data_IF_983250218297
#
_entry.id   IF_983250218297
#
_cell.length_a   1.000
_cell.length_b   1.000
_cell.length_c   1.000
_cell.angle_alpha   90.00
_cell.angle_beta   90.00
_cell.angle_gamma   90.00
#
_symmetry.space_group_name_H-M   'P 1'
#
loop_
_entity.id
_entity.type
_entity.pdbx_description
1 polymer ?
#
# COMPACT_ATOMS: atom_id res chain seq x y z
N UNK A 1 -2.74 -9.60 -17.17
CA UNK A 1 -2.50 -11.06 -16.71
C UNK A 1 -3.14 -11.17 -14.98
N UNK A 2 -3.40 -11.83 -14.65
CA UNK A 2 -4.13 -11.91 -13.50
C UNK A 2 -2.77 -11.74 -12.67
N UNK A 3 -3.55 -11.22 -11.09
CA UNK A 3 -2.35 -10.76 -10.13
C UNK A 3 -2.36 -12.08 -9.67
N UNK A 4 -0.74 -12.32 -9.27
CA UNK A 4 -0.92 -13.92 -8.77
C UNK A 4 -1.13 -13.66 -6.80
N UNK A 5 -2.21 -14.86 -6.62
CA UNK A 5 -2.75 -15.33 -5.33
C UNK A 5 -1.57 -14.90 -4.02
N UNK A 6 -0.44 -15.04 -4.67
CA UNK A 6 1.04 -15.10 -3.84
C UNK A 6 1.90 -14.49 -4.51
N UNK A 7 2.38 -13.26 -3.58
CA UNK A 7 4.06 -13.05 -4.13
C UNK A 7 4.68 -12.39 -3.13
N UNK A 8 5.33 -13.72 -3.02
CA UNK A 8 7.18 -13.14 -2.27
C UNK A 8 7.83 -12.51 -3.38
N UNK A 9 7.83 -11.30 -3.03
CA UNK A 9 9.28 -10.42 -3.25
C UNK A 9 10.06 -10.08 -2.50
N UNK A 10 11.13 -10.55 -2.14
CA UNK A 10 12.18 -10.37 -0.90
C UNK A 10 13.10 -9.05 -1.65
N UNK A 11 12.83 -8.38 -1.76
CA UNK A 11 14.25 -6.76 -1.62
C UNK A 11 14.77 -6.61 -0.85
N UNK A 12 16.31 -6.83 -0.83
CA UNK A 12 17.02 -6.60 0.08
C UNK A 12 17.80 -5.53 -0.49
N UNK A 13 17.68 -4.04 0.10
CA UNK A 13 18.35 -2.62 -0.46
C UNK A 13 18.78 -2.59 0.96
N UNK A 14 19.78 -1.48 1.09
CA UNK A 14 20.35 -1.07 2.25
C UNK A 14 19.76 -0.65 3.12
N UNK A 15 18.17 -0.50 2.67
CA UNK A 15 16.83 0.32 3.54
C UNK A 15 16.61 -0.98 4.42
N UNK A 16 16.27 -2.18 4.05
CA UNK A 16 15.92 -3.40 4.56
C UNK A 16 15.03 -4.07 3.40
N UNK A 17 13.87 -5.20 3.62
CA UNK A 17 13.43 -5.93 3.22
C UNK A 17 11.94 -5.42 2.80
N UNK A 18 11.08 -5.86 2.10
CA UNK A 18 9.70 -5.80 1.82
C UNK A 18 9.56 -7.13 1.67
N UNK A 19 8.09 -7.32 2.28
CA UNK A 19 7.28 -8.80 1.92
C UNK A 19 5.66 -8.28 1.68
N UNK A 20 4.83 -8.86 0.79
CA UNK A 20 3.58 -8.64 0.43
C UNK A 20 3.03 -9.99 0.46
N UNK A 21 1.59 -10.07 0.51
CA UNK A 21 1.00 -11.69 0.13
C UNK A 21 -1.16 -10.90 -0.08
N UNK A 22 -1.19 -11.36 -0.97
CA UNK A 22 -2.99 -11.16 -0.92
C UNK A 22 -3.29 -12.89 -0.99
N UNK A 23 -4.82 -12.78 -0.41
CA UNK A 23 -5.64 -13.96 0.16
C UNK A 23 -6.82 -13.93 -0.51
N UNK A 24 -7.26 -14.73 -1.45
CA UNK A 24 -9.05 -14.60 -1.56
C UNK A 24 -9.53 -15.15 -0.23
N UNK A 25 -10.71 -14.51 0.29
CA UNK A 25 -11.35 -14.51 1.48
C UNK A 25 -11.83 -15.67 1.32
N UNK A 26 -12.50 -16.13 2.22
CA UNK A 26 -13.53 -17.53 2.60
C UNK A 26 -14.64 -17.05 1.83
N UNK A 27 -15.44 -16.03 1.98
CA UNK A 27 -16.49 -15.76 1.60
C UNK A 27 -16.65 -15.21 0.19
N UNK A 28 -16.07 -14.98 -0.39
CA UNK A 28 -15.65 -15.06 -2.29
C UNK A 28 -15.27 -16.47 -2.60
N UNK A 29 -14.44 -17.14 -1.93
CA UNK A 29 -14.16 -18.68 -2.14
C UNK A 29 -15.70 -19.64 -2.74
N UNK A 30 -16.88 -19.11 -1.20
CA UNK A 30 -17.70 -19.93 -1.66
C UNK A 30 -18.78 -19.34 -2.76
N UNK A 31 -18.53 -17.92 -3.24
CA UNK A 31 -19.38 -17.48 -4.57
C UNK A 31 -18.64 -17.54 -5.70
N UNK A 32 -17.38 -18.13 -5.57
CA UNK A 32 -16.75 -18.07 -6.77
C UNK A 32 -16.10 -16.78 -7.34
N UNK A 33 -16.30 -15.77 -6.82
CA UNK A 33 -15.99 -14.72 -7.11
C UNK A 33 -13.83 -14.71 -6.91
N UNK A 34 -13.26 -13.53 -7.07
CA UNK A 34 -12.20 -13.40 -7.28
C UNK A 34 -11.93 -12.74 -6.28
N UNK A 35 -10.23 -12.71 -5.50
CA UNK A 35 -9.89 -11.56 -4.98
C UNK A 35 -9.96 -10.35 -5.69
N UNK A 36 -10.01 -9.36 -5.10
CA UNK A 36 -10.50 -7.96 -4.99
C UNK A 36 -9.62 -7.12 -4.59
N UNK A 37 -8.99 -7.37 -3.70
CA UNK A 37 -7.71 -6.65 -3.40
C UNK A 37 -6.14 -7.10 -4.24
N UNK A 38 -5.44 -5.91 -4.32
CA UNK A 38 -4.32 -5.93 -5.06
C UNK A 38 -2.98 -5.65 -3.82
N UNK A 39 -1.85 -5.80 -4.05
CA UNK A 39 -0.74 -4.87 -3.66
C UNK A 39 0.33 -4.90 -4.39
N UNK A 40 1.55 -3.94 -4.73
CA UNK A 40 2.46 -3.73 -5.23
C UNK A 40 3.39 -3.58 -4.44
N UNK A 41 5.02 -3.64 -4.87
CA UNK A 41 6.06 -4.03 -4.50
C UNK A 41 7.21 -3.28 -4.85
N UNK A 42 7.97 -2.20 -4.64
CA UNK A 42 9.33 -1.69 -5.81
C UNK A 42 10.25 -1.92 -4.94
N UNK A 43 11.47 -2.04 -5.04
CA UNK A 43 13.00 -1.35 -4.77
C UNK A 43 13.75 -1.26 -5.59
N UNK A 44 14.35 -0.44 -5.29
CA UNK A 44 15.60 -0.04 -6.16
C UNK A 44 16.43 1.14 -5.99
N UNK A 45 17.04 2.18 -6.67
CA UNK A 45 17.43 3.08 -6.14
C UNK A 45 17.11 4.56 -7.20
N UNK A 46 17.13 5.94 -6.14
CA UNK A 46 16.61 6.84 -7.35
C UNK A 46 18.34 7.51 -6.98
N UNK A 47 18.85 7.53 -8.73
CA UNK A 47 19.94 7.67 -8.68
C UNK A 47 21.38 7.05 -7.75
N UNK A 48 21.83 7.35 -6.83
CA UNK A 48 22.57 6.51 -5.95
C UNK A 48 21.81 6.40 -4.82
N UNK A 49 20.54 6.64 -4.05
CA UNK A 49 19.61 6.70 -3.00
C UNK A 49 18.98 5.45 -2.65
N UNK A 50 19.02 4.64 -2.10
CA UNK A 50 18.87 2.95 -2.08
C UNK A 50 16.81 3.56 -1.45
N UNK A 51 15.64 3.03 -2.35
CA UNK A 51 14.57 3.28 -1.73
C UNK A 51 13.24 1.63 -1.71
N UNK A 52 12.60 1.99 -1.08
CA UNK A 52 11.27 0.81 -1.57
C UNK A 52 10.03 1.80 -1.57
N UNK A 53 8.99 1.28 -2.22
CA UNK A 53 8.04 1.69 -2.67
C UNK A 53 6.91 0.49 -2.11
N UNK A 54 5.64 0.58 -1.65
CA UNK A 54 4.85 -0.79 -1.47
C UNK A 54 3.48 0.19 -1.56
N UNK A 55 2.52 -0.46 -2.08
CA UNK A 55 1.30 -0.23 -1.97
C UNK A 55 0.29 -1.86 -1.87
N UNK A 56 -0.87 -1.01 -1.34
CA UNK A 56 -2.02 -2.31 -0.69
C UNK A 56 -3.40 -1.58 -1.31
N UNK A 57 -4.53 -2.23 -1.78
CA UNK A 57 -5.70 -1.63 -2.06
C UNK A 57 -6.30 -2.73 -1.82
N UNK A 58 -7.94 -2.49 -1.42
CA UNK A 58 -8.95 -3.07 -1.43
C UNK A 58 -9.80 -2.40 -2.17
N UNK A 59 -10.43 -3.74 -3.41
CA UNK A 59 -11.59 -3.13 -4.38
C UNK A 59 -12.96 -3.78 -3.53
N UNK A 60 -14.05 -2.53 -3.74
CA UNK A 60 -14.83 -2.94 -3.28
C UNK A 60 -16.02 -3.78 -3.60
N UNK A 61 -15.92 -4.46 -3.04
CA UNK A 61 -17.13 -5.80 -3.18
C UNK A 61 -18.71 -5.84 -3.48
N UNK A 62 -19.43 -4.43 -3.66
CA UNK A 62 -20.87 -3.88 -4.08
C UNK A 62 -20.58 -4.73 -6.07
N UNK A 63 -21.92 -4.87 -6.02
CA UNK A 63 -22.15 -5.33 -7.48
C UNK A 63 -22.13 -4.26 -8.70
N UNK A 64 -22.19 -2.98 -7.84
CA UNK A 64 -21.67 -1.73 -8.61
C UNK A 64 -20.73 -1.33 -9.13
N UNK A 65 -19.34 -1.74 -8.42
CA UNK A 65 -17.91 -1.82 -8.37
C UNK A 65 -17.69 -3.47 -9.25
N UNK A 66 -18.25 -3.88 -9.85
CA UNK A 66 -17.76 -5.05 -10.94
C UNK A 66 -16.53 -4.97 -11.21
N UNK A 67 -15.53 -4.17 -11.49
CA UNK A 67 -14.50 -3.83 -12.01
C UNK A 67 -13.74 -3.56 -11.03
N UNK A 68 -13.80 -3.34 -9.65
CA UNK A 68 -13.23 -3.44 -8.50
C UNK A 68 -11.94 -3.56 -8.34
N UNK A 69 -11.46 -5.17 -8.70
CA UNK A 69 -10.32 -5.66 -8.62
C UNK A 69 -9.14 -5.41 -9.37
N UNK A 70 -9.73 -4.81 -10.88
CA UNK A 70 -9.31 -3.95 -11.65
C UNK A 70 -8.40 -2.54 -11.32
N UNK A 71 -9.62 -2.45 -10.87
CA UNK A 71 -9.43 -0.45 -10.21
C UNK A 71 -8.42 -0.91 -8.97
N UNK A 72 -8.52 -1.72 -7.94
CA UNK A 72 -7.63 -2.39 -6.99
C UNK A 72 -5.89 -2.30 -7.84
N UNK A 73 -6.12 -3.07 -8.46
CA UNK A 73 -3.83 -3.34 -9.58
C UNK A 73 -3.99 -2.13 -10.06
N UNK A 74 -4.34 -1.58 -10.23
CA UNK A 74 -4.63 -0.21 -11.20
C UNK A 74 -4.12 1.29 -10.32
N UNK A 75 -4.70 0.53 -8.81
CA UNK A 75 -4.65 1.62 -7.74
C UNK A 75 -2.87 1.39 -6.73
N UNK A 76 -2.54 0.19 -6.70
CA UNK A 76 -1.23 -0.28 -6.48
C UNK A 76 -0.23 0.22 -7.35
N UNK A 77 -0.32 -0.30 -8.49
CA UNK A 77 0.42 0.48 -9.75
C UNK A 77 0.67 2.04 -9.71
N UNK A 78 -0.03 2.49 -9.68
CA UNK A 78 -0.41 3.99 -10.19
C UNK A 78 0.40 4.69 -8.45
N UNK A 79 -0.36 4.00 -7.52
CA UNK A 79 0.84 4.46 -6.27
C UNK A 79 2.14 4.52 -6.46
N UNK A 80 3.02 3.33 -6.81
CA UNK A 80 4.20 2.38 -6.79
C UNK A 80 4.70 3.37 -7.72
N UNK A 81 4.50 3.96 -9.06
CA UNK A 81 4.74 4.64 -10.13
C UNK A 81 4.83 5.65 -9.63
N UNK A 82 4.16 6.90 -8.48
CA UNK A 82 4.18 7.99 -8.62
C UNK A 82 5.15 8.01 -6.90
N UNK A 83 5.17 7.50 -6.49
CA UNK A 83 5.87 7.61 -5.35
C UNK A 83 7.60 7.21 -5.92
N UNK A 84 7.59 6.34 -6.83
CA UNK A 84 9.26 6.38 -7.50
C UNK A 84 9.27 7.07 -8.12
N UNK A 85 8.56 7.98 -8.60
CA UNK A 85 8.70 9.53 -9.45
C UNK A 85 9.00 10.24 -8.56
N UNK A 86 8.34 10.61 -7.48
CA UNK A 86 8.62 11.75 -6.14
C UNK A 86 9.87 11.55 -5.76
N UNK A 87 11.01 9.95 -5.45
CA UNK A 87 12.18 9.76 -5.29
C UNK A 87 12.94 11.08 -5.67
N UNK A 88 12.32 11.04 -7.15
CA UNK A 88 13.74 11.68 -7.87
C UNK A 88 13.63 13.47 -7.31
N UNK A 89 12.29 13.56 -6.78
CA UNK A 89 11.70 15.17 -6.04
C UNK A 89 12.79 15.18 -4.97
N UNK A 90 13.22 13.89 -4.00
CA UNK A 90 13.94 14.07 -2.99
C UNK A 90 15.38 14.01 -3.04
N UNK A 91 15.98 13.70 -4.23
CA UNK A 91 17.07 14.16 -4.74
C UNK A 91 17.49 15.32 -4.66
N UNK A 92 16.35 16.25 -5.25
CA UNK A 92 16.87 17.56 -5.05
C UNK A 92 17.15 18.41 -3.58
N UNK A 93 17.64 17.16 -2.60
CA UNK A 93 18.25 17.84 -1.35
C UNK A 93 16.73 19.32 -0.80
N UNK A 94 15.61 18.74 -0.81
CA UNK A 94 14.59 19.55 -0.43
C UNK A 94 14.95 19.79 1.16
N UNK A 95 14.58 20.96 1.85
CA UNK A 95 14.22 20.50 3.16
C UNK A 95 13.09 20.35 3.41
N UNK A 96 12.58 19.03 4.98
CA UNK A 96 11.83 18.12 5.03
C UNK A 96 10.45 18.79 5.00
N UNK A 97 10.36 20.00 5.43
CA UNK A 97 9.06 21.05 5.43
C UNK A 97 8.48 21.15 4.23
N UNK A 98 9.57 21.03 3.05
CA UNK A 98 8.94 21.44 1.65
C UNK A 98 8.75 20.74 1.18
N UNK A 99 9.39 19.77 1.54
CA UNK A 99 9.05 17.28 0.63
C UNK A 99 8.03 17.20 1.60
N UNK A 100 7.72 17.29 2.86
CA UNK A 100 6.26 17.08 3.59
C UNK A 100 4.83 18.19 2.68
N UNK A 101 5.09 19.16 2.40
CA UNK A 101 4.36 20.24 1.69
C UNK A 101 4.05 19.24 0.58
N UNK A 102 5.09 18.95 -0.44
CA UNK A 102 4.92 18.72 -1.76
C UNK A 102 3.95 17.20 -2.14
N UNK A 103 4.67 16.44 -0.60
CA UNK A 103 4.17 14.76 -0.38
C UNK A 103 2.71 15.00 -0.48
N UNK A 104 1.93 16.31 0.31
CA UNK A 104 1.05 16.12 0.91
C UNK A 104 -0.17 16.54 -0.29
N UNK A 105 0.64 17.58 -1.42
CA UNK A 105 -0.36 18.36 -2.17
C UNK A 105 -0.16 17.40 -3.33
N UNK A 106 0.94 17.17 -3.77
CA UNK A 106 0.80 16.78 -5.25
C UNK A 106 0.54 15.19 -5.54
N UNK A 107 1.30 13.97 -4.09
CA UNK A 107 1.05 12.58 -4.81
C UNK A 107 -0.50 12.39 -4.57
N UNK A 108 -1.46 12.88 -3.55
CA UNK A 108 -2.73 12.45 -3.91
C UNK A 108 -3.41 12.47 -5.30
N UNK A 109 -2.95 13.94 -5.74
CA UNK A 109 -3.55 14.44 -7.32
C UNK A 109 -2.86 13.72 -8.15
N UNK A 110 -1.67 13.63 -8.26
CA UNK A 110 -1.19 12.46 -9.26
C UNK A 110 -1.57 10.97 -9.02
N UNK A 111 -1.48 10.57 -8.20
CA UNK A 111 -2.15 9.00 -8.08
C UNK A 111 -3.68 8.89 -8.48
N UNK A 112 -4.56 9.81 -8.06
CA UNK A 112 -5.98 9.98 -8.36
C UNK A 112 -6.09 10.25 -9.99
N UNK A 113 -5.39 10.68 -10.40
CA UNK A 113 -5.36 11.26 -11.80
C UNK A 113 -4.62 9.76 -12.84
N UNK A 114 -3.82 9.65 -12.55
CA UNK A 114 -2.67 8.41 -12.80
C UNK A 114 -4.38 7.40 -12.87
N UNK A 115 -4.64 7.00 -12.14
CA UNK A 115 -5.47 5.76 -11.49
C UNK A 115 -6.67 6.07 -13.00
N UNK A 116 -7.13 7.37 -12.48
CA UNK A 116 -8.75 8.07 -13.33
C UNK A 116 -8.63 7.19 -14.71
N UNK A 117 -7.11 7.62 -15.46
CA UNK A 117 -6.88 7.63 -17.02
C UNK A 117 -6.74 6.03 -17.30
N UNK A 118 -6.16 5.39 -15.96
CA UNK A 118 -5.52 4.06 -16.54
C UNK A 118 -7.23 2.88 -16.40
N UNK A 119 -8.12 3.47 -15.24
CA UNK A 119 -9.64 2.67 -15.65
C UNK A 119 -10.26 3.45 -16.59
N UNK A 120 -10.53 4.52 -17.01
CA UNK A 120 -11.09 4.60 -18.33
C UNK A 120 -10.34 4.58 -19.96
N UNK A 121 -8.77 4.27 -19.85
CA UNK A 121 -8.33 3.36 -20.73
C UNK A 121 -8.87 2.07 -20.87
N UNK A 122 -8.59 1.04 -19.68
CA UNK A 122 -9.16 -0.09 -19.37
C UNK A 122 -10.74 -0.04 -20.27
N UNK A 123 -11.80 0.61 -19.60
CA UNK A 123 -12.91 0.97 -20.03
C UNK A 123 -13.30 0.47 -21.20
N UNK A 124 -12.49 1.90 -22.17
CA UNK A 124 -12.64 1.92 -23.62
C UNK A 124 -12.49 0.41 -24.34
N UNK A 125 -10.67 0.22 -23.72
CA UNK A 125 -10.44 -1.02 -24.52
C UNK A 125 -11.01 -2.20 -24.25
N UNK A 126 -11.61 -2.46 -23.49
CA UNK A 126 -12.24 -3.56 -22.91
C UNK A 126 -13.78 -3.61 -23.69
N UNK A 127 -14.34 -2.31 -24.63
CA UNK A 127 -15.50 -2.17 -24.80
C UNK A 127 -16.80 -2.49 -23.68
N UNK A 128 -16.57 -2.44 -22.61
CA UNK A 128 -17.34 -2.36 -21.47
C UNK A 128 -18.74 -1.08 -21.56
N UNK A 129 -18.69 -0.05 -22.41
CA UNK A 129 -19.79 0.59 -22.54
C UNK A 129 -20.99 -0.37 -23.21
N UNK A 130 -22.09 -0.50 -22.37
CA UNK A 130 -23.48 -0.96 -22.92
C UNK A 130 -24.30 -0.33 -24.12
N UNK A 131 -24.79 -1.21 -24.69
CA UNK A 131 -25.65 -0.67 -26.08
C UNK A 131 -26.49 -0.01 -25.57
N UNK A 132 -26.56 1.41 -25.65
CA UNK A 132 -28.11 2.65 -25.37
C UNK A 132 -27.50 2.99 -23.88
N UNK A 133 -26.75 2.97 -23.39
CA UNK A 133 -26.92 3.91 -22.23
C UNK A 133 -25.94 4.89 -22.55
N UNK A 134 -25.67 5.72 -22.02
CA UNK A 134 -24.38 6.62 -21.87
C UNK A 134 -24.29 7.32 -20.62
N UNK A 135 -23.07 5.91 -20.27
CA UNK A 135 -22.25 6.46 -18.89
C UNK A 135 -21.54 7.35 -18.94
N UNK A 136 -21.66 8.52 -17.56
CA UNK A 136 -20.82 9.61 -17.82
C UNK A 136 -19.59 8.83 -17.30
N UNK A 137 -18.41 9.98 -16.98
CA UNK A 137 -17.16 9.56 -16.49
C UNK A 137 -16.94 9.09 -15.07
N UNK A 138 -18.27 9.60 -14.25
CA UNK A 138 -18.56 9.13 -13.18
C UNK A 138 -19.03 7.97 -12.63
N UNK A 139 -19.70 7.48 -13.39
CA UNK A 139 -20.18 6.06 -13.83
C UNK A 139 -19.12 5.12 -14.12
N UNK A 140 -18.03 5.59 -14.98
CA UNK A 140 -17.60 4.56 -15.40
C UNK A 140 -16.35 4.20 -14.53
N UNK A 141 -15.48 5.48 -13.46
CA UNK A 141 -14.72 5.42 -12.61
C UNK A 141 -15.34 4.41 -11.30
N UNK A 142 -16.77 4.56 -10.88
CA UNK A 142 -17.31 4.12 -10.01
C UNK A 142 -16.93 2.50 -9.82
N UNK A 143 -17.63 2.26 -11.12
CA UNK A 143 -17.37 0.26 -11.30
C UNK A 143 -15.89 0.07 -10.75
N UNK A 144 -14.76 1.22 -10.91
CA UNK A 144 -13.70 0.63 -10.45
C UNK A 144 -13.12 0.99 -8.92
N UNK A 145 -14.19 1.12 -8.09
CA UNK A 145 -14.07 1.58 -6.94
C UNK A 145 -13.01 0.97 -6.01
N UNK A 146 -11.83 1.21 -5.50
CA UNK A 146 -10.96 0.77 -4.35
C UNK A 146 -10.33 2.36 -3.45
N UNK A 147 -9.87 1.31 -2.53
CA UNK A 147 -9.29 2.27 -1.62
C UNK A 147 -7.60 2.12 -1.55
N UNK A 148 -6.62 2.74 -1.33
CA UNK A 148 -5.73 2.55 -1.22
C UNK A 148 -4.40 3.38 -0.10
N UNK A 149 -3.96 2.28 0.30
CA UNK A 149 -2.31 2.74 1.31
C UNK A 149 -1.64 2.78 0.25
N UNK A 150 -0.19 3.64 0.32
CA UNK A 150 1.28 3.41 0.10
C UNK A 150 1.77 3.83 1.11
N UNK A 151 3.17 3.56 0.96
CA UNK A 151 4.22 4.12 1.54
C UNK A 151 5.27 4.30 0.88
N UNK A 152 6.40 4.98 1.14
CA UNK A 152 8.00 4.43 0.58
C UNK A 152 8.82 4.78 1.80
N UNK A 153 10.10 4.49 1.62
CA UNK A 153 10.96 4.51 2.80
C UNK A 153 12.09 4.88 1.78
N UNK A 154 12.98 6.24 1.62
CA UNK A 154 14.15 6.96 1.07
C UNK A 154 15.04 7.60 2.01
N UNK A 155 15.99 7.25 1.71
CA UNK A 155 17.03 7.94 2.70
C UNK A 155 16.76 7.77 4.29
N UNK A 156 16.60 8.98 4.93
CA UNK A 156 15.73 9.31 6.53
C UNK A 156 14.54 9.32 6.53
N UNK A 157 13.93 8.88 5.55
CA UNK A 157 12.48 9.46 5.68
C UNK A 157 11.45 8.32 5.24
N UNK A 158 10.37 8.09 5.64
CA UNK A 158 8.87 7.25 5.46
C UNK A 158 8.14 8.43 5.20
N UNK A 159 7.06 8.28 4.00
CA UNK A 159 6.13 9.06 2.95
C UNK A 159 5.12 8.13 3.33
N UNK A 160 3.73 8.42 3.48
CA UNK A 160 2.51 7.57 3.69
C UNK A 160 1.61 8.49 3.40
N UNK A 161 0.46 8.02 2.24
CA UNK A 161 -0.62 8.04 2.00
C UNK A 161 -1.51 7.26 1.69
N UNK A 162 -2.79 7.48 2.34
CA UNK A 162 -3.83 6.77 2.29
C UNK A 162 -5.24 7.53 1.88
N UNK A 163 -6.34 6.53 1.04
CA UNK A 163 -7.27 6.47 1.21
C UNK A 163 -8.33 5.77 1.61
N UNK A 164 -9.43 5.84 2.06
CA UNK A 164 -10.10 4.37 2.94
C UNK A 164 -9.59 3.97 4.19
N UNK A 165 -9.83 2.91 4.61
CA UNK A 165 -10.10 2.77 5.96
C UNK A 165 -9.18 1.40 6.43
N UNK A 166 -8.41 0.58 5.59
CA UNK A 166 -7.31 -0.17 5.40
C UNK A 166 -6.19 0.35 6.71
N UNK A 167 -5.69 -0.64 7.30
CA UNK A 167 -4.67 -0.15 8.65
C UNK A 167 -3.27 -0.20 8.41
N UNK A 168 -2.10 1.07 8.61
CA UNK A 168 -0.81 1.11 8.34
C UNK A 168 -0.56 1.37 9.68
N UNK A 169 0.60 0.82 10.24
CA UNK A 169 1.55 0.68 11.25
C UNK A 169 2.49 0.71 11.30
N UNK A 170 3.48 1.29 12.21
CA UNK A 170 5.00 1.02 12.43
C UNK A 170 5.27 0.21 14.17
N UNK A 171 5.51 -0.51 13.48
CA UNK A 171 6.23 -0.78 15.26
C UNK A 171 7.66 -0.88 15.12
N UNK A 172 8.49 -0.22 16.31
CA UNK A 172 9.54 0.49 16.46
C UNK A 172 10.83 -0.74 16.97
N UNK A 173 11.73 -0.08 16.82
CA UNK A 173 12.44 -1.50 17.37
C UNK A 173 12.72 -1.66 19.03
N UNK A 174 11.73 -0.86 20.08
CA UNK A 174 11.60 -1.23 21.22
C UNK A 174 10.40 -1.11 21.51
N UNK A 175 9.70 -2.03 20.45
CA UNK A 175 8.22 -2.31 20.49
C UNK A 175 6.82 -1.38 20.42
N UNK A 176 7.54 -0.33 20.74
CA UNK A 176 6.35 0.83 20.53
C UNK A 176 5.64 1.10 19.06
N UNK A 177 4.10 0.93 19.21
CA UNK A 177 3.79 0.82 18.06
C UNK A 177 2.56 2.28 17.83
N UNK A 178 3.30 2.86 16.42
CA UNK A 178 2.78 4.01 15.72
C UNK A 178 1.19 3.63 14.86
N UNK A 179 0.18 4.49 14.80
CA UNK A 179 -0.74 4.57 13.65
C UNK A 179 -0.26 5.94 13.48
N UNK A 180 0.63 5.80 11.96
CA UNK A 180 1.03 7.27 11.64
C UNK A 180 -0.14 8.07 10.72
N UNK A 181 -1.45 7.08 10.25
CA UNK A 181 -2.52 7.86 10.04
C UNK A 181 -3.45 7.41 10.66
N UNK A 182 -3.59 8.57 11.28
CA UNK A 182 -4.85 8.55 12.32
C UNK A 182 -6.09 8.46 11.91
N UNK A 183 -6.75 7.39 12.81
CA UNK A 183 -8.65 7.23 12.21
C UNK A 183 -9.08 8.12 11.48
N UNK A 184 -10.06 7.64 10.27
CA UNK A 184 -11.09 8.51 10.31
C UNK A 184 -12.30 8.95 10.95
N UNK A 185 -12.49 9.78 11.47
CA UNK A 185 -13.38 10.57 12.44
C UNK A 185 -14.30 11.28 11.42
N UNK A 186 -14.12 11.35 10.33
CA UNK A 186 -15.44 12.13 9.44
C UNK A 186 -16.39 11.14 8.99
N UNK A 187 -16.24 10.03 8.66
CA UNK A 187 -17.07 9.03 8.49
C UNK A 187 -17.91 8.70 9.07
N UNK A 188 -19.49 8.47 9.13
CA UNK A 188 -20.57 7.69 9.91
C UNK A 188 -20.55 6.67 9.31
N UNK A 189 -20.95 5.38 9.96
CA UNK A 189 -21.22 4.15 9.58
C UNK A 189 -19.88 2.95 8.68
N UNK A 190 -20.88 2.61 8.14
CA UNK A 190 -19.88 1.77 6.63
C UNK A 190 -19.31 2.25 5.60
N UNK A 191 -19.27 3.71 5.20
CA UNK A 191 -18.99 5.10 4.41
C UNK A 191 -17.60 4.25 4.11
N UNK A 192 -16.83 4.29 3.35
CA UNK A 192 -15.00 4.05 2.90
C UNK A 192 -15.05 5.18 1.67
N UNK A 193 -14.19 6.40 2.20
CA UNK A 193 -13.64 6.76 1.42
C UNK A 193 -12.65 6.06 -0.58
N UNK A 194 -12.91 6.14 -1.60
CA UNK A 194 -12.28 5.63 -2.53
C UNK A 194 -11.35 6.40 -3.65
N UNK A 195 -10.64 6.14 -4.50
CA UNK A 195 -10.32 6.54 -5.42
C UNK A 195 -11.58 7.26 -6.58
N UNK A 196 -12.53 6.55 -6.38
CA UNK A 196 -13.94 6.50 -7.40
C UNK A 196 -14.89 8.00 -6.37
N UNK A 197 -13.99 8.24 -5.75
CA UNK A 197 -14.62 9.41 -4.76
C UNK A 197 -15.37 10.64 -5.50
N UNK A 198 -15.50 11.45 -5.34
CA UNK A 198 -16.01 12.71 -6.19
C UNK A 198 -14.83 13.59 -5.45
N UNK A 199 -13.77 13.87 -6.37
CA UNK A 199 -12.65 14.91 -6.02
C UNK A 199 -11.56 14.04 -4.72
N UNK A 200 -11.59 12.83 -4.78
CA UNK A 200 -10.85 11.62 -4.07
C UNK A 200 -9.47 12.27 -3.63
N UNK A 201 -8.82 12.95 -4.51
CA UNK A 201 -7.35 13.40 -4.04
C UNK A 201 -7.14 14.95 -2.74
N UNK A 202 -8.50 15.04 -2.58
CA UNK A 202 -8.68 16.08 -1.31
C UNK A 202 -9.30 15.02 -0.20
N UNK A 203 -9.46 13.80 -0.47
CA UNK A 203 -10.31 13.02 0.74
C UNK A 203 -8.36 12.16 1.40
N UNK A 204 -7.56 12.59 0.65
CA UNK A 204 -6.62 11.65 1.35
C UNK A 204 -5.90 12.35 3.03
N UNK A 205 -5.60 11.19 2.97
CA UNK A 205 -4.62 11.70 4.62
C UNK A 205 -3.22 11.05 4.60
N UNK A 206 -2.18 11.61 4.77
CA UNK A 206 -0.57 11.59 4.22
C UNK A 206 0.23 12.13 5.83
N UNK A 207 1.01 10.89 5.46
CA UNK A 207 2.33 11.02 7.02
C UNK A 207 3.39 10.85 6.24
N UNK A 208 4.29 11.46 7.14
CA UNK A 208 5.81 11.80 7.08
C UNK A 208 6.54 11.83 8.20
N UNK A 209 7.17 10.45 8.45
CA UNK A 209 8.32 10.37 9.58
C UNK A 209 9.54 10.22 8.69
N UNK A 210 10.44 10.30 10.57
CA UNK A 210 11.60 9.85 10.11
C UNK A 210 11.78 8.65 10.37
N UNK A 211 12.74 7.77 9.76
CA UNK A 211 13.39 6.49 9.38
C UNK A 211 13.85 6.10 10.92
N UNK A 212 14.62 6.72 11.53
CA UNK A 212 14.77 6.73 12.81
C UNK A 212 16.12 5.29 12.85
N UNK A 213 15.32 4.84 14.04
CA UNK A 213 16.19 3.55 14.28
C UNK A 213 15.68 2.33 13.76
N UNK A 214 14.86 2.53 12.66
CA UNK A 214 13.60 2.11 12.15
C UNK A 214 12.54 0.75 12.35
N UNK A 215 12.39 -0.16 12.62
CA UNK A 215 10.99 -0.75 12.40
C UNK A 215 10.55 -1.70 11.38
N UNK A 216 9.25 -2.12 11.89
CA UNK A 216 8.64 -3.27 10.88
C UNK A 216 7.22 -2.03 10.40
N UNK A 217 7.41 -1.48 9.22
CA UNK A 217 6.18 -0.83 8.52
C UNK A 217 4.87 -2.39 8.04
N UNK A 218 3.72 -2.17 8.65
CA UNK A 218 2.58 -2.73 8.18
C UNK A 218 1.55 -1.96 6.98
N UNK A 219 1.58 -2.19 5.91
CA UNK A 219 0.21 -1.83 5.33
C UNK A 219 -0.98 -2.87 5.23
N UNK A 220 -2.05 -3.08 5.61
CA UNK A 220 -3.25 -3.88 5.53
C UNK A 220 -4.63 -4.03 4.73
N UNK A 221 -4.86 -4.26 4.12
CA UNK A 221 -6.42 -4.10 4.26
C UNK A 221 -7.31 -4.84 5.08
N UNK A 222 -9.00 -4.06 5.16
CA UNK A 222 -9.50 -4.20 6.46
C UNK A 222 -9.83 -5.59 6.88
N UNK A 223 -10.34 -5.99 5.74
CA UNK A 223 -10.59 -7.74 6.25
C UNK A 223 -9.24 -8.54 7.01
N UNK A 224 -8.75 -7.80 7.56
CA UNK A 224 -7.83 -8.48 8.06
C UNK A 224 -7.56 -7.61 9.79
N UNK A 225 -8.07 -6.46 10.15
CA UNK A 225 -8.45 -6.37 11.19
C UNK A 225 -9.75 -6.23 11.63
N UNK A 226 -11.02 -6.25 10.66
CA UNK A 226 -12.20 -7.23 10.45
C UNK A 226 -12.34 -8.26 11.04
N UNK A 227 -11.22 -9.25 11.25
CA UNK A 227 -10.85 -10.57 11.85
C UNK A 227 -10.58 -10.30 12.99
N UNK A 228 -10.47 -9.55 13.62
CA UNK A 228 -10.57 -9.59 15.56
C UNK A 228 -11.80 -8.95 15.98
N UNK A 229 -12.41 -9.45 16.79
CA UNK A 229 -13.61 -8.86 17.94
C UNK A 229 -12.66 -7.97 19.22
N UNK A 230 -12.81 -7.11 19.13
CA UNK A 230 -12.70 -6.42 20.48
C UNK A 230 -12.77 -4.80 20.70
N UNK A 231 -12.99 -4.26 21.22
CA UNK A 231 -13.45 -2.23 21.85
C UNK A 231 -11.26 -2.42 21.55
N UNK A 232 -11.55 -1.17 20.40
CA UNK A 232 -10.33 -0.48 20.25
C UNK A 232 -9.35 -1.04 19.35
N UNK A 233 -9.33 -2.10 18.93
CA UNK A 233 -8.00 -2.59 18.11
C UNK A 233 -6.98 -3.56 18.78
N UNK A 234 -7.46 -3.30 19.94
CA UNK A 234 -6.30 -4.29 20.91
C UNK A 234 -5.96 -5.45 20.38
N UNK A 235 -7.28 -6.34 20.16
CA UNK A 235 -6.72 -7.74 19.32
C UNK A 235 -5.72 -7.79 18.08
N UNK A 236 -6.35 -6.84 17.19
CA UNK A 236 -5.24 -6.88 15.82
C UNK A 236 -3.89 -6.19 16.50
N UNK A 237 -3.81 -4.79 16.72
CA UNK A 237 -2.77 -4.95 17.40
C UNK A 237 -1.26 -5.78 18.21
N UNK A 238 -2.14 -6.92 18.93
CA UNK A 238 -1.31 -7.78 19.92
C UNK A 238 -1.04 -8.53 18.18
N UNK A 239 -1.54 -9.00 16.95
CA UNK A 239 -1.25 -9.76 16.05
C UNK A 239 -0.51 -8.82 15.54
N UNK A 240 -0.50 -7.89 14.73
CA UNK A 240 0.44 -6.91 14.32
C UNK A 240 2.19 -6.89 15.09
N UNK A 241 1.80 -6.97 16.53
CA UNK A 241 2.94 -7.31 17.50
C UNK A 241 3.78 -8.67 17.49
N UNK A 242 2.58 -9.62 17.09
CA UNK A 242 3.30 -10.93 17.29
C UNK A 242 3.79 -11.22 15.96
N UNK A 243 3.40 -10.49 14.99
CA UNK A 243 4.46 -10.80 13.24
C UNK A 243 5.80 -10.21 13.91
N UNK A 244 5.76 -9.06 14.19
CA UNK A 244 7.15 -8.75 14.37
C UNK A 244 8.00 -9.55 15.38
N UNK A 245 7.59 -9.97 16.27
CA UNK A 245 8.13 -10.99 17.79
C UNK A 245 8.86 -11.78 16.64
N UNK A 246 7.75 -12.84 15.46
CA UNK A 246 8.18 -13.92 14.78
C UNK A 246 9.42 -13.59 13.74
N UNK A 247 9.21 -12.19 13.57
CA UNK A 247 10.23 -11.56 12.21
C UNK A 247 11.61 -11.45 13.13
N UNK A 248 11.47 -11.22 14.46
CA UNK A 248 12.73 -10.85 15.28
C UNK A 248 13.41 -12.72 15.50
N UNK A 249 12.45 -13.36 15.98
CA UNK A 249 12.83 -14.91 16.35
C UNK A 249 13.72 -15.72 15.08
N UNK A 250 12.58 -15.44 14.19
CA UNK A 250 12.64 -16.86 13.01
C UNK A 250 13.18 -16.04 11.78
N UNK A 251 12.98 -14.76 11.35
CA UNK A 251 13.27 -14.43 10.31
C UNK A 251 12.12 -14.13 9.27
N UNK A 252 13.03 -13.06 8.07
CA UNK A 252 11.86 -12.01 7.66
C UNK A 252 10.91 -13.60 6.78
N UNK A 253 12.22 -14.40 5.92
CA UNK A 253 11.87 -15.35 5.25
C UNK A 253 11.00 -16.60 5.75
N UNK A 254 11.05 -16.88 6.67
CA UNK A 254 9.97 -18.34 7.55
C UNK A 254 8.97 -17.49 7.89
N UNK A 255 8.60 -15.95 8.35
CA UNK A 255 7.49 -15.52 8.18
C UNK A 255 6.30 -15.09 7.56
N UNK A 256 7.15 -14.67 6.47
CA UNK A 256 6.73 -14.52 4.41
C UNK A 256 5.94 -15.99 4.39
N UNK A 257 6.92 -16.94 4.70
CA UNK A 257 6.77 -18.23 3.85
C UNK A 257 5.26 -18.75 4.71
N UNK A 258 4.99 -18.39 6.12
CA UNK A 258 3.63 -18.94 6.78
C UNK A 258 2.65 -17.85 6.65
N UNK A 259 2.81 -16.55 6.24
CA UNK A 259 2.09 -15.72 6.03
C UNK A 259 0.62 -15.85 5.29
N UNK A 260 1.16 -16.85 4.03
CA UNK A 260 -0.32 -16.79 3.14
C UNK A 260 -1.62 -18.24 4.28
N UNK A 261 -0.76 -19.20 4.99
CA UNK A 261 -1.54 -20.06 5.40
C UNK A 261 -1.95 -19.41 7.28
N UNK A 262 -1.60 -18.03 7.49
CA UNK A 262 -2.33 -17.43 8.62
C UNK A 262 -3.24 -16.86 7.94
N UNK A 263 -3.12 -16.06 6.97
CA UNK A 263 -4.40 -15.12 6.30
C UNK A 263 -5.47 -16.10 6.25
N UNK A 264 -5.13 -17.34 5.07
CA UNK A 264 -6.39 -17.94 4.97
C UNK A 264 -7.11 -18.80 6.27
N UNK A 265 -6.27 -18.65 7.15
CA UNK A 265 -6.89 -19.22 8.59
C UNK A 265 -7.72 -18.14 8.86
N UNK A 266 -7.18 -17.33 9.31
CA UNK A 266 -7.95 -15.79 9.94
C UNK A 266 -9.58 -15.51 8.87
N UNK A 267 -9.33 -15.61 8.02
CA UNK A 267 -10.31 -15.60 6.62
C UNK A 267 -11.46 -16.26 6.62
N UNK A 268 -10.54 -18.07 7.19
CA UNK A 268 -11.86 -18.92 7.22
C UNK A 268 -12.76 -18.81 8.67
N UNK A 269 -12.08 -18.42 9.71
CA UNK A 269 -12.28 -18.16 11.37
C UNK A 269 -13.16 -16.82 11.44
N UNK A 270 -13.07 -16.06 10.68
CA UNK A 270 -13.23 -14.47 11.08
C UNK A 270 -14.63 -13.89 10.02
N UNK A 271 -13.60 -12.63 9.49
CA UNK A 271 -13.98 -11.67 8.38
C UNK A 271 -14.79 -12.83 7.01
N UNK A 272 -14.02 -13.84 6.70
CA UNK A 272 -14.32 -14.11 5.36
C UNK A 272 -14.11 -13.55 4.09
N UNK A 273 -13.65 -12.39 4.03
CA UNK A 273 -12.78 -11.43 3.40
C UNK A 273 -11.88 -11.76 2.81
N UNK A 274 -11.40 -10.83 1.96
CA UNK A 274 -10.12 -10.80 1.03
C UNK A 274 -9.04 -10.33 2.23
N UNK A 275 -7.82 -10.67 2.15
CA UNK A 275 -6.88 -10.14 3.01
C UNK A 275 -5.28 -10.15 2.53
N UNK A 276 -4.95 -8.72 2.12
CA UNK A 276 -3.83 -8.12 1.68
C UNK A 276 -2.95 -7.43 2.74
N UNK A 277 -1.81 -7.93 2.81
CA UNK A 277 -0.74 -7.50 3.92
C UNK A 277 0.67 -7.19 2.96
N UNK A 278 1.45 -6.19 3.09
CA UNK A 278 2.61 -5.96 3.16
C UNK A 278 3.13 -5.57 4.33
N UNK A 279 4.36 -5.92 4.75
CA UNK A 279 5.71 -5.55 5.32
C UNK A 279 6.59 -4.98 4.71
N UNK A 280 7.61 -3.93 5.70
CA UNK A 280 8.40 -3.99 5.15
C UNK A 280 9.79 -3.34 6.62
N UNK A 281 10.45 -4.70 6.57
CA UNK A 281 11.61 -4.63 7.72
C UNK A 281 12.34 -3.38 7.39
N UNK A 282 12.47 -2.08 7.70
CA UNK A 282 13.61 -1.14 7.65
C UNK A 282 13.93 -1.01 8.61
N UNK A 283 15.66 -1.24 8.19
CA UNK A 283 17.13 -1.23 8.93
C UNK A 283 16.99 0.37 9.47
N UNK A 284 17.46 0.79 10.68
CA UNK A 284 18.24 2.20 11.17
C UNK A 284 19.02 2.61 10.26
N UNK A 285 18.66 4.29 10.23
CA UNK A 285 19.74 4.85 9.79
C UNK A 285 21.00 4.70 10.01
N UNK A 286 22.11 4.51 9.11
CA UNK A 286 23.48 4.00 9.14
C UNK A 286 23.92 5.50 10.33
N UNK A 287 24.53 5.63 11.14
CA UNK A 287 25.03 6.43 11.84
C UNK A 287 26.37 7.30 10.51
N UNK A 288 25.75 8.78 10.48
CA UNK A 288 26.97 9.84 9.10
C UNK A 288 28.39 9.47 9.87
N UNK A 289 29.19 8.54 8.95
CA UNK A 289 30.61 8.46 9.08
C UNK A 289 30.77 9.47 7.45
N UNK A 290 31.36 10.74 8.44
CA UNK A 290 31.89 11.95 7.34
C UNK A 290 31.36 11.66 5.79
N UNK A 291 30.70 12.46 5.37
CA UNK A 291 30.57 11.76 4.00
C UNK A 291 31.71 12.93 3.13
N UNK A 292 32.00 11.64 1.99
CA UNK A 292 32.68 12.31 0.94
C UNK A 292 31.83 12.14 -0.29
N UNK A 293 31.45 13.68 -0.84
CA UNK A 293 30.87 13.33 -1.74
C UNK A 293 31.59 12.92 -2.88
N UNK A 294 30.41 11.66 -3.69
CA UNK A 294 30.94 11.38 -4.98
C UNK A 294 30.68 12.58 -6.07
N UNK A 295 31.52 12.22 -6.88
CA UNK A 295 31.30 13.11 -8.24
C UNK A 295 30.43 12.47 -9.29
N UNK A 296 30.21 13.57 -9.98
CA UNK A 296 28.54 13.24 -10.82
C UNK A 296 29.55 12.15 -11.69
N UNK A 297 28.80 11.24 -12.18
CA UNK A 297 28.48 10.62 -13.29
C UNK A 297 28.66 8.97 -13.17
N UNK A 298 27.19 8.67 -13.34
CA UNK A 298 26.49 7.17 -13.59
C UNK A 298 25.17 6.89 -14.06
N UNK A 299 24.93 6.05 -15.44
CA UNK A 299 23.73 6.07 -15.45
C UNK A 299 22.61 4.52 -15.07
N UNK A 300 21.84 5.03 -14.31
CA UNK A 300 21.43 3.70 -13.90
C UNK A 300 20.61 2.33 -14.47
N UNK A 301 21.08 1.32 -14.06
CA UNK A 301 20.29 0.05 -14.59
C UNK A 301 19.42 -0.23 -13.00
N UNK A 302 18.53 -0.71 -13.50
CA UNK A 302 17.13 -1.06 -12.41
C UNK A 302 16.41 -2.39 -12.56
N UNK A 303 16.51 -3.17 -12.08
CA UNK A 303 15.62 -4.53 -12.34
C UNK A 303 14.04 -4.02 -11.59
N UNK A 304 13.15 -4.49 -12.65
CA UNK A 304 11.16 -4.54 -12.65
C UNK A 304 11.39 -6.48 -12.16
N UNK A 305 10.16 -6.40 -10.72
CA UNK A 305 9.99 -7.10 -10.19
C UNK A 305 8.48 -7.09 -10.12
N UNK A 306 7.62 -7.38 -11.04
CA UNK A 306 6.05 -7.60 -11.31
C UNK A 306 5.58 -8.71 -10.54
#
# INVERSE_FOLDING_TARGET
>A
MPYPDEFLCASNTGLGWAFGTSRIGASHKKKCQPCEDAFALWSGSAGAVPCIAVAVADGHGDPRHDQSRIGAGFAVRSAVEELVAFHYVYLQDLPRHILRSEFRRDFPRRVSRRWRESVTEDFVRRGLAGTGSEETAADIVSRYGSTLIAASIIADTILIGQIGDGDIVLVRPDGTVESPIPGDTSLMGSETWSLSSRDAHLLWRTATLDRGDGGVLIAATDGISDSFDGSEGEEFMKFIQSIVARIRQYGVENVAGAMSGWLDRYSRLASGDDMTLVFVLIRPEAPVSGIQKPGSDENPQGSWGF
#
